data_IF_799698438839
#
_entry.id   IF_799698438839
#
_cell.length_a   1.000
_cell.length_b   1.000
_cell.length_c   1.000
_cell.angle_alpha   90.00
_cell.angle_beta   90.00
_cell.angle_gamma   90.00
#
_symmetry.space_group_name_H-M   'P 1'
#
loop_
_entity.id
_entity.type
_entity.pdbx_description
1 polymer ?
#
# COMPACT_ATOMS: atom_id res chain seq x y z
N UNK A 1 -15.44 -5.28 10.08
CA UNK A 1 -13.71 -4.40 9.61
C UNK A 1 -13.91 -3.58 10.43
N UNK A 2 -12.32 -3.60 11.18
CA UNK A 2 -11.95 -2.85 12.61
C UNK A 2 -11.20 -1.86 11.67
N UNK A 3 -11.84 -0.46 12.02
CA UNK A 3 -11.31 1.04 11.45
C UNK A 3 -10.02 1.33 12.24
N UNK A 4 -8.81 1.62 11.96
CA UNK A 4 -8.25 2.52 12.99
C UNK A 4 -7.31 3.52 12.72
N UNK A 5 -7.66 4.97 13.06
CA UNK A 5 -7.07 6.01 12.48
C UNK A 5 -6.20 6.68 13.76
N UNK A 6 -4.73 6.80 13.01
CA UNK A 6 -3.67 7.41 13.62
C UNK A 6 -2.96 8.78 13.15
N UNK A 7 -2.91 9.46 14.02
CA UNK A 7 -2.09 11.08 13.73
C UNK A 7 -0.86 10.96 14.27
N UNK A 8 0.11 11.59 13.09
CA UNK A 8 1.46 11.35 13.28
C UNK A 8 1.77 13.32 13.31
N UNK A 9 2.05 14.17 14.57
CA UNK A 9 2.32 14.74 14.13
C UNK A 9 1.37 16.09 13.57
N UNK A 10 -0.12 15.14 13.63
CA UNK A 10 -1.27 16.16 13.70
C UNK A 10 -2.59 15.81 14.61
N UNK A 11 -2.99 16.30 15.78
CA UNK A 11 -4.41 15.97 16.17
C UNK A 11 -5.36 15.81 15.43
N UNK A 12 -5.90 14.28 15.04
CA UNK A 12 -7.18 14.04 15.01
C UNK A 12 -8.27 14.32 15.49
N UNK A 13 -9.25 15.55 15.28
CA UNK A 13 -10.47 15.75 15.57
C UNK A 13 -11.42 14.65 15.72
N UNK A 14 -12.90 15.32 16.34
CA UNK A 14 -13.59 14.02 16.14
C UNK A 14 -13.98 14.39 14.25
N UNK A 15 -14.20 15.41 13.86
CA UNK A 15 -14.80 15.90 12.63
C UNK A 15 -14.10 15.24 11.69
N UNK A 16 -12.50 14.74 11.77
CA UNK A 16 -11.74 14.73 11.06
C UNK A 16 -11.43 13.04 10.82
N UNK A 17 -11.67 12.29 12.42
CA UNK A 17 -12.22 10.67 12.17
C UNK A 17 -13.12 10.39 11.89
N UNK A 18 -14.65 11.20 12.02
CA UNK A 18 -15.93 11.04 11.42
C UNK A 18 -16.26 11.12 10.11
N UNK A 19 -14.92 11.95 9.13
CA UNK A 19 -15.15 12.08 8.21
C UNK A 19 -14.06 10.95 7.08
N UNK A 20 -12.53 10.62 7.92
CA UNK A 20 -12.26 9.21 7.52
C UNK A 20 -12.93 8.43 7.51
N UNK A 21 -13.14 7.58 9.02
CA UNK A 21 -14.61 6.99 8.81
C UNK A 21 -15.62 6.68 8.10
N UNK A 22 -16.26 7.86 7.34
CA UNK A 22 -17.37 7.75 6.48
C UNK A 22 -16.55 7.58 5.35
N UNK A 23 -15.40 7.41 4.53
CA UNK A 23 -14.58 7.40 3.39
C UNK A 23 -14.24 5.51 3.55
N UNK A 24 -13.91 5.71 4.53
CA UNK A 24 -13.22 4.12 4.77
C UNK A 24 -14.42 3.13 4.55
N UNK A 25 -15.27 3.07 5.29
CA UNK A 25 -16.46 1.97 5.29
C UNK A 25 -17.39 1.98 4.14
N UNK A 26 -17.08 2.65 3.05
CA UNK A 26 -17.24 1.87 1.60
C UNK A 26 -16.45 1.47 1.18
N UNK A 27 -14.88 0.89 1.71
CA UNK A 27 -13.94 0.47 1.22
C UNK A 27 -14.74 -1.27 1.03
N UNK A 28 -15.26 -1.63 2.38
CA UNK A 28 -16.17 -3.26 2.36
C UNK A 28 -16.92 -3.69 1.77
N UNK A 29 -17.48 -2.57 0.58
CA UNK A 29 -18.42 -3.10 0.13
C UNK A 29 -17.90 -2.67 -1.89
N UNK A 30 -16.55 -2.45 -2.01
CA UNK A 30 -15.93 -2.80 -2.73
C UNK A 30 -14.98 -3.68 -3.00
N UNK A 31 -14.44 -4.44 -1.31
CA UNK A 31 -13.26 -5.49 -0.92
C UNK A 31 -14.29 -6.02 0.36
N UNK A 32 -14.91 -7.05 -0.54
CA UNK A 32 -15.60 -7.94 1.32
C UNK A 32 -14.33 -8.55 1.96
N UNK A 33 -14.69 -9.22 3.05
CA UNK A 33 -13.88 -9.94 3.78
C UNK A 33 -12.73 -9.38 4.34
N UNK A 34 -12.28 -7.38 4.25
CA UNK A 34 -11.74 -6.55 5.05
C UNK A 34 -11.75 -7.62 6.31
N UNK A 35 -10.98 -7.15 7.20
CA UNK A 35 -11.09 -7.82 8.52
C UNK A 35 -10.10 -5.94 9.36
N UNK A 36 -9.24 -5.76 9.01
CA UNK A 36 -8.70 -4.22 9.41
C UNK A 36 -8.35 -3.21 8.27
N UNK A 37 -8.80 -1.93 8.22
CA UNK A 37 -8.49 -0.73 7.66
C UNK A 37 -7.95 -0.08 8.69
N UNK A 38 -6.82 0.59 8.74
CA UNK A 38 -5.94 1.46 9.23
C UNK A 38 -5.60 2.81 8.32
N UNK A 39 -5.56 4.10 8.71
CA UNK A 39 -5.36 5.14 8.21
C UNK A 39 -4.31 5.58 9.06
N UNK A 40 -3.17 6.12 8.23
CA UNK A 40 -2.14 6.74 9.35
C UNK A 40 -1.74 8.31 8.41
N UNK A 41 -2.39 9.59 9.49
CA UNK A 41 -2.29 10.77 8.85
C UNK A 41 -1.06 11.54 9.46
N UNK A 42 -0.20 12.39 8.95
CA UNK A 42 0.95 13.17 9.26
C UNK A 42 0.98 14.24 8.40
N UNK A 43 1.83 15.34 8.93
CA UNK A 43 1.96 16.61 7.96
C UNK A 43 3.50 16.48 8.42
N UNK A 44 4.43 17.39 7.43
CA UNK A 44 5.29 17.39 7.46
C UNK A 44 5.78 18.91 6.99
N UNK A 45 6.63 19.98 7.05
CA UNK A 45 6.77 21.05 7.08
C UNK A 45 8.02 21.03 5.83
N UNK A 46 7.26 21.65 4.53
CA UNK A 46 8.76 22.21 3.66
C UNK A 46 9.31 23.15 4.10
N UNK A 47 10.67 23.12 3.33
CA UNK A 47 11.55 24.19 3.59
C UNK A 47 10.70 25.88 2.63
N UNK A 48 9.62 25.72 2.04
CA UNK A 48 9.03 26.96 1.54
C UNK A 48 7.95 27.51 2.55
N UNK A 49 7.57 27.08 3.75
CA UNK A 49 6.66 27.31 4.64
C UNK A 49 5.66 26.38 4.39
N UNK A 50 5.17 25.90 3.31
CA UNK A 50 3.75 24.86 3.29
C UNK A 50 3.94 23.54 4.06
N UNK A 51 2.91 23.14 4.40
CA UNK A 51 2.98 22.04 4.94
C UNK A 51 2.35 21.03 3.97
N UNK A 52 3.34 19.58 4.07
CA UNK A 52 2.48 18.55 3.36
C UNK A 52 1.86 17.58 4.39
N UNK A 53 0.56 17.56 3.79
CA UNK A 53 -0.21 16.67 4.31
C UNK A 53 -0.71 15.12 3.60
N UNK A 54 -0.47 14.19 4.27
CA UNK A 54 0.19 12.30 4.07
C UNK A 54 -0.68 11.99 4.57
N UNK A 55 -1.27 11.48 3.85
CA UNK A 55 -2.40 10.04 4.26
C UNK A 55 -1.82 8.62 3.83
N UNK A 56 -1.88 7.87 4.41
CA UNK A 56 -1.41 6.56 4.34
C UNK A 56 -2.60 5.54 4.85
N UNK A 57 -3.35 4.66 4.06
CA UNK A 57 -4.31 3.63 4.18
C UNK A 57 -3.66 2.46 3.86
N UNK A 58 -3.47 1.55 5.29
CA UNK A 58 -3.90 0.05 4.53
C UNK A 58 -4.66 -1.00 5.22
N UNK A 59 -5.10 -1.73 4.16
CA UNK A 59 -6.41 -2.95 4.03
C UNK A 59 -5.59 -4.16 3.87
N UNK A 60 -5.95 -4.80 5.29
CA UNK A 60 -5.70 -6.14 5.24
C UNK A 60 -6.72 -6.80 5.50
N UNK A 61 -6.57 -7.82 4.30
CA UNK A 61 -7.72 -8.27 3.84
C UNK A 61 -7.81 -10.03 4.20
N UNK A 62 -8.94 -11.03 4.55
CA UNK A 62 -8.93 -12.12 5.31
C UNK A 62 -7.77 -13.67 4.56
N UNK A 63 -7.06 -13.39 3.39
CA UNK A 63 -6.68 -13.90 3.01
C UNK A 63 -5.27 -13.79 3.15
N UNK A 64 -4.77 -12.97 3.64
CA UNK A 64 -3.56 -12.42 3.97
C UNK A 64 -3.04 -11.57 2.91
N UNK A 65 -3.72 -11.03 2.01
CA UNK A 65 -3.28 -10.15 1.43
C UNK A 65 -2.97 -8.32 2.41
N UNK A 66 -2.00 -7.57 1.52
CA UNK A 66 -2.29 -6.51 2.30
C UNK A 66 -2.54 -4.93 1.44
N UNK A 67 -3.25 -4.35 0.74
CA UNK A 67 -2.79 -3.58 0.30
C UNK A 67 -2.35 -2.05 0.79
N UNK A 68 -1.64 -1.54 0.09
CA UNK A 68 -1.19 -0.30 0.64
C UNK A 68 -1.44 1.04 -0.18
N UNK A 69 -1.88 2.35 0.05
CA UNK A 69 -2.21 3.40 -0.55
C UNK A 69 -1.07 4.62 0.27
N UNK A 70 -0.63 5.46 -0.58
CA UNK A 70 0.17 6.85 0.56
C UNK A 70 -0.01 7.82 -0.23
N UNK A 71 -0.50 8.85 -0.05
CA UNK A 71 -0.62 10.25 -0.96
C UNK A 71 0.15 11.10 -0.02
N UNK A 72 0.16 12.08 -1.07
CA UNK A 72 1.11 13.55 -0.32
C UNK A 72 1.20 14.50 -1.14
N UNK A 73 0.12 15.36 -0.01
CA UNK A 73 -0.78 16.77 -0.88
C UNK A 73 -0.47 18.15 0.12
N UNK A 74 0.39 19.27 -0.77
CA UNK A 74 0.30 20.19 -0.06
C UNK A 74 -1.25 20.68 0.35
N UNK A 75 -1.19 21.33 1.81
CA UNK A 75 -2.01 21.93 2.34
C UNK A 75 -2.81 21.06 3.71
N UNK A 76 -4.81 20.72 2.90
CA UNK A 76 -5.48 20.26 3.71
C UNK A 76 -5.43 18.50 3.52
N UNK A 77 -5.25 18.21 5.15
CA UNK A 77 -5.14 17.00 5.26
C UNK A 77 -6.41 15.99 4.79
N UNK A 78 -7.93 16.48 4.41
CA UNK A 78 -8.77 16.25 3.72
C UNK A 78 -8.59 15.65 2.27
N UNK A 79 -8.15 16.66 1.40
CA UNK A 79 -7.66 16.40 0.43
C UNK A 79 -6.55 15.28 0.39
N UNK A 80 -5.83 14.85 0.91
CA UNK A 80 -4.53 13.61 1.32
C UNK A 80 -5.19 12.33 1.43
N UNK A 81 -6.57 12.73 2.05
CA UNK A 81 -7.87 11.59 2.47
C UNK A 81 -8.30 11.21 1.46
N UNK A 82 -8.51 12.27 0.46
CA UNK A 82 -9.47 11.89 -0.50
C UNK A 82 -8.71 11.44 -1.61
N UNK A 83 -7.65 11.69 -1.94
CA UNK A 83 -6.52 11.25 -3.04
C UNK A 83 -6.03 9.68 -2.55
N UNK A 84 -5.71 9.41 -0.89
CA UNK A 84 -5.31 7.68 -0.93
C UNK A 84 -6.28 7.09 -0.61
N UNK A 85 -7.72 7.76 -0.75
CA UNK A 85 -8.62 6.75 -0.77
C UNK A 85 -9.12 6.38 -2.60
N UNK A 86 -9.17 7.50 -3.00
CA UNK A 86 -9.22 7.34 -4.62
C UNK A 86 -8.28 6.31 -5.28
N UNK A 87 -6.68 6.12 -4.36
CA UNK A 87 -5.50 5.61 -5.02
C UNK A 87 -5.94 3.84 -4.23
N UNK A 88 -6.18 3.88 -3.33
CA UNK A 88 -6.98 2.74 -3.16
C UNK A 88 -7.99 2.05 -3.70
N UNK A 89 -9.32 2.73 -3.52
CA UNK A 89 -9.93 2.17 -5.12
C UNK A 89 -9.00 1.31 -6.28
N UNK A 90 -8.19 1.86 -6.91
CA UNK A 90 -7.37 1.89 -7.90
C UNK A 90 -6.73 0.42 -7.33
N UNK A 91 -6.16 -0.08 -6.58
CA UNK A 91 -5.46 -0.60 -6.08
C UNK A 91 -6.16 -1.73 -5.78
N UNK A 92 -7.50 -1.80 -4.88
CA UNK A 92 -8.78 -2.80 -5.11
C UNK A 92 -9.20 -3.49 -6.70
N UNK A 93 -8.94 -2.64 -7.30
CA UNK A 93 -9.61 -3.02 -8.88
C UNK A 93 -8.38 -4.05 -9.36
N UNK A 94 -7.51 -3.59 -9.47
CA UNK A 94 -6.18 -4.45 -9.71
C UNK A 94 -5.76 -5.82 -8.77
N UNK A 95 -6.49 -5.12 -7.67
CA UNK A 95 -6.36 -6.70 -6.77
C UNK A 95 -7.24 -7.76 -7.39
N UNK A 96 -9.09 -7.58 -7.79
CA UNK A 96 -9.73 -8.12 -8.50
C UNK A 96 -9.76 -8.52 -9.66
N UNK A 97 -8.84 -7.73 -10.32
CA UNK A 97 -8.57 -7.89 -11.97
C UNK A 97 -7.62 -8.91 -12.31
N UNK A 98 -6.58 -9.57 -10.90
CA UNK A 98 -5.39 -10.10 -11.09
C UNK A 98 -5.67 -11.51 -11.06
N UNK A 99 -7.10 -12.19 -11.46
CA UNK A 99 -8.11 -13.36 -11.57
C UNK A 99 -7.38 -13.93 -12.53
N UNK A 100 -7.63 -13.70 -13.30
CA UNK A 100 -6.81 -14.30 -14.72
C UNK A 100 -5.86 -15.08 -15.14
N UNK A 101 -4.83 -15.14 -14.36
CA UNK A 101 -3.88 -15.78 -14.01
C UNK A 101 -3.71 -17.14 -12.98
N UNK A 102 -4.16 -18.17 -13.99
CA UNK A 102 -3.61 -19.32 -13.34
C UNK A 102 -2.21 -19.85 -11.79
N UNK A 103 -2.81 -20.23 -10.93
CA UNK A 103 -2.16 -20.84 -9.70
C UNK A 103 -2.32 -19.49 -8.82
N UNK A 104 -2.66 -18.48 -8.70
CA UNK A 104 -2.64 -17.85 -7.68
C UNK A 104 -3.68 -17.69 -6.61
N UNK A 105 -4.37 -18.41 -6.34
CA UNK A 105 -5.54 -18.16 -5.36
C UNK A 105 -5.50 -17.53 -3.95
N UNK A 106 -3.49 -17.60 -3.35
CA UNK A 106 -3.69 -16.99 -1.79
C UNK A 106 -3.97 -15.41 -1.74
N UNK A 107 -3.75 -14.44 -2.67
CA UNK A 107 -3.56 -12.93 -2.41
C UNK A 107 -4.77 -13.08 -3.52
N UNK A 108 -5.59 -13.28 -4.27
CA UNK A 108 -6.76 -12.65 -5.21
C UNK A 108 -8.09 -13.29 -4.35
N UNK A 109 -9.07 -11.50 -4.47
CA UNK A 109 -10.51 -12.28 -3.84
C UNK A 109 -11.09 -13.40 -4.22
N UNK A 110 -11.67 -14.35 -3.64
CA UNK A 110 -12.48 -15.21 -4.31
C UNK A 110 -13.62 -14.66 -5.34
N UNK A 111 -14.14 -15.89 -6.39
CA UNK A 111 -15.31 -15.42 -7.29
C UNK A 111 -16.28 -14.96 -6.29
N UNK A 112 -16.93 -16.25 -5.12
CA UNK A 112 -18.11 -15.73 -4.18
C UNK A 112 -17.60 -13.97 -3.73
N UNK A 113 -16.19 -13.44 -3.27
CA UNK A 113 -16.01 -11.94 -2.74
C UNK A 113 -16.26 -11.47 -4.04
N UNK A 114 -16.38 -11.75 -5.18
CA UNK A 114 -16.18 -10.41 -6.69
C UNK A 114 -17.45 -10.26 -6.83
N UNK A 115 -18.33 -11.45 -6.68
CA UNK A 115 -19.66 -11.46 -6.85
C UNK A 115 -20.81 -10.91 -5.81
N UNK A 116 -20.01 -10.55 -4.63
CA UNK A 116 -20.89 -10.07 -3.89
C UNK A 116 -20.17 -8.38 -3.33
N UNK A 117 -19.02 -7.88 -4.36
CA UNK A 117 -18.52 -6.73 -3.89
C UNK A 117 -19.55 -5.85 -5.45
N UNK A 118 -19.68 -4.80 -4.89
CA UNK A 118 -20.22 -4.02 -5.84
C UNK A 118 -19.02 -3.14 -7.23
N UNK A 119 -19.76 -2.50 -7.84
CA UNK A 119 -18.61 -1.95 -8.86
C UNK A 119 -18.36 -0.53 -8.36
N UNK A 120 -17.07 -0.22 -8.29
CA UNK A 120 -16.76 0.72 -8.22
C UNK A 120 -17.08 2.21 -9.21
N UNK A 121 -18.01 2.90 -8.69
CA UNK A 121 -18.06 4.20 -9.73
C UNK A 121 -16.49 4.44 -10.21
N UNK A 122 -16.84 4.60 -11.79
CA UNK A 122 -15.63 4.98 -12.71
C UNK A 122 -15.14 6.23 -12.29
N UNK A 123 -13.53 6.34 -11.09
CA UNK A 123 -13.06 7.29 -11.17
C UNK A 123 -12.52 7.31 -12.56
N UNK A 124 -12.47 8.31 -13.40
CA UNK A 124 -11.85 8.81 -14.03
C UNK A 124 -10.54 8.28 -14.65
N UNK A 125 -9.99 7.57 -15.47
CA UNK A 125 -8.94 7.29 -16.17
C UNK A 125 -8.37 8.40 -16.11
N UNK A 126 -7.32 8.38 -15.08
CA UNK A 126 -6.18 8.96 -15.03
C UNK A 126 -4.95 8.63 -15.22
N UNK A 127 -4.72 8.43 -16.69
CA UNK A 127 -3.44 7.75 -17.53
C UNK A 127 -2.18 7.83 -16.48
N UNK A 128 -1.98 7.09 -16.53
CA UNK A 128 -0.88 7.29 -15.70
C UNK A 128 0.34 6.95 -16.55
N UNK A 129 0.50 8.55 -16.81
CA UNK A 129 2.09 9.42 -16.87
C UNK A 129 2.56 9.18 -15.42
N UNK A 130 3.93 8.44 -15.54
CA UNK A 130 4.55 8.00 -14.24
C UNK A 130 4.83 9.22 -13.50
N UNK A 131 4.50 9.20 -12.54
CA UNK A 131 4.75 9.83 -11.38
C UNK A 131 5.27 9.42 -10.38
N UNK A 132 6.56 8.81 -11.20
CA UNK A 132 7.44 8.10 -9.92
C UNK A 132 7.89 9.48 -8.80
N UNK A 133 7.68 9.69 -7.71
CA UNK A 133 8.13 10.94 -7.18
C UNK A 133 9.17 10.66 -7.04
N UNK A 134 10.40 11.43 -7.76
CA UNK A 134 11.86 11.60 -7.18
C UNK A 134 11.64 11.64 -5.56
N UNK A 135 12.06 10.40 -5.32
CA UNK A 135 12.54 10.41 -3.54
C UNK A 135 13.68 11.94 -3.70
N UNK A 136 13.48 12.80 -2.85
CA UNK A 136 14.16 14.09 -2.97
C UNK A 136 15.93 13.20 -3.06
N UNK A 137 17.02 13.43 -3.83
CA UNK A 137 18.23 13.72 -3.23
C UNK A 137 18.39 13.73 -2.03
N UNK A 138 18.59 12.58 -1.32
CA UNK A 138 19.25 13.08 0.00
C UNK A 138 20.37 13.42 -0.21
N UNK A 139 20.81 14.60 0.03
CA UNK A 139 21.65 15.28 0.67
C UNK A 139 23.25 14.67 0.83
N UNK A 140 24.22 13.97 0.56
CA UNK A 140 25.35 12.84 0.53
C UNK A 140 26.19 12.75 1.21
N UNK A 141 25.53 13.95 2.88
CA UNK A 141 25.96 14.67 3.80
C UNK A 141 25.85 13.96 4.92
N UNK A 142 24.84 12.72 4.96
CA UNK A 142 24.68 11.91 6.90
C UNK A 142 23.84 10.54 6.54
N UNK A 143 24.72 9.78 5.91
CA UNK A 143 25.16 8.20 5.98
C UNK A 143 24.64 7.67 7.41
N UNK A 144 23.35 8.22 8.41
CA UNK A 144 23.31 7.63 9.63
C UNK A 144 21.50 6.85 9.29
N UNK A 145 21.54 5.87 9.80
CA UNK A 145 20.35 4.72 9.88
C UNK A 145 18.93 5.67 10.43
N UNK A 146 18.19 6.25 9.71
CA UNK A 146 16.94 7.03 9.70
C UNK A 146 16.00 6.55 10.76
N UNK A 147 15.87 5.49 10.31
CA UNK A 147 15.17 4.46 11.34
C UNK A 147 14.74 3.02 10.84
N UNK A 148 14.63 2.01 12.29
CA UNK A 148 14.66 0.95 12.22
C UNK A 148 13.45 0.35 12.32
N UNK A 149 13.04 -0.50 11.52
CA UNK A 149 11.69 -1.05 12.00
C UNK A 149 11.97 -3.16 11.98
N UNK A 150 11.51 -3.65 13.00
CA UNK A 150 11.24 -5.15 12.68
C UNK A 150 10.05 -5.43 11.93
N UNK A 151 9.87 -6.50 11.04
CA UNK A 151 9.01 -6.96 10.19
C UNK A 151 9.25 -8.39 9.93
N UNK A 152 7.69 -8.65 10.33
CA UNK A 152 7.84 -10.46 10.12
C UNK A 152 7.98 -11.10 8.45
N UNK A 153 8.68 -11.96 8.58
CA UNK A 153 8.94 -12.22 6.68
C UNK A 153 8.06 -13.60 7.16
N UNK A 154 7.43 -13.35 5.80
CA UNK A 154 6.13 -14.58 5.55
C UNK A 154 6.72 -15.41 4.58
N UNK A 155 6.86 -16.64 4.46
CA UNK A 155 7.03 -18.03 3.40
C UNK A 155 6.27 -17.78 1.95
N UNK A 156 6.44 -17.65 1.17
CA UNK A 156 5.64 -17.51 0.02
C UNK A 156 6.95 -18.23 -0.93
N UNK A 157 6.30 -18.14 -2.44
CA UNK A 157 7.00 -18.11 -3.86
C UNK A 157 7.21 -17.28 -4.34
N UNK A 158 7.98 -16.81 -4.96
CA UNK A 158 8.61 -15.77 -5.48
C UNK A 158 7.35 -15.21 -6.57
N UNK A 159 6.36 -15.73 -7.36
CA UNK A 159 5.40 -15.11 -7.61
C UNK A 159 4.43 -14.67 -6.89
N UNK A 160 4.68 -15.01 -5.68
CA UNK A 160 3.81 -14.19 -4.39
C UNK A 160 4.19 -13.17 -3.86
N UNK A 161 5.45 -12.88 -3.90
CA UNK A 161 6.35 -12.02 -3.50
C UNK A 161 6.47 -11.04 -4.04
N UNK A 162 6.19 -11.27 -5.69
CA UNK A 162 6.03 -9.99 -7.08
C UNK A 162 4.34 -9.40 -6.19
N UNK A 163 3.51 -10.20 -6.78
CA UNK A 163 2.09 -9.93 -6.03
C UNK A 163 2.16 -8.96 -4.95
N UNK A 164 2.88 -9.34 -3.84
CA UNK A 164 2.50 -8.83 -2.65
C UNK A 164 3.41 -7.15 -2.36
N UNK A 165 4.55 -7.02 -3.10
CA UNK A 165 5.39 -6.03 -2.94
C UNK A 165 4.57 -5.31 -4.13
N UNK A 166 3.99 -5.74 -5.26
CA UNK A 166 2.85 -4.71 -5.96
C UNK A 166 1.80 -3.92 -4.99
N UNK A 167 1.23 -5.22 -4.22
CA UNK A 167 0.21 -4.46 -3.64
C UNK A 167 0.74 -3.50 -2.55
N UNK A 168 1.65 -3.83 -1.64
CA UNK A 168 2.31 -2.78 -0.75
C UNK A 168 2.82 -1.61 -1.55
N UNK A 169 3.01 -1.40 -3.15
CA UNK A 169 3.61 -0.10 -3.59
C UNK A 169 5.40 -0.38 -3.23
N UNK A 170 6.16 -1.25 -2.74
CA UNK A 170 7.22 -1.36 -2.44
C UNK A 170 8.36 -1.57 -3.97
N UNK A 171 9.32 -1.13 -3.61
CA UNK A 171 10.72 -1.20 -5.09
C UNK A 171 10.99 -2.21 -4.41
N UNK A 172 11.03 -2.60 -3.33
CA UNK A 172 11.75 -4.01 -2.64
C UNK A 172 10.85 -5.17 -1.73
N UNK A 173 11.38 -6.28 -1.43
CA UNK A 173 10.26 -7.16 -0.47
C UNK A 173 11.68 -8.03 0.00
N UNK A 174 11.26 -8.29 1.15
CA UNK A 174 11.60 -9.04 2.09
C UNK A 174 10.84 -10.40 2.39
N UNK A 175 10.95 -12.07 2.31
CA UNK A 175 10.72 -13.22 2.33
C UNK A 175 11.44 -14.20 1.91
N UNK A 176 10.78 -15.08 3.30
CA UNK A 176 10.96 -16.31 3.27
C UNK A 176 10.80 -17.03 2.00
N UNK A 177 11.46 -17.47 0.92
CA UNK A 177 11.38 -18.37 -0.34
C UNK A 177 11.11 -19.85 -0.03
N UNK A 178 9.97 -20.50 -0.51
CA UNK A 178 9.89 -21.72 0.06
C UNK A 178 10.55 -22.65 -1.08
N UNK A 179 10.95 -22.02 -2.21
CA UNK A 179 11.97 -22.87 -2.73
C UNK A 179 13.50 -22.96 -2.52
N UNK A 180 13.98 -22.08 -1.74
CA UNK A 180 14.94 -21.92 -2.03
C UNK A 180 15.72 -22.51 -0.22
N UNK A 181 14.48 -22.38 0.80
CA UNK A 181 14.32 -22.33 1.97
C UNK A 181 15.24 -21.28 2.67
N UNK A 182 14.83 -19.96 2.13
CA UNK A 182 16.08 -19.30 2.88
C UNK A 182 15.40 -17.88 2.97
N UNK A 183 16.13 -16.65 3.67
CA UNK A 183 15.41 -15.23 3.28
C UNK A 183 15.95 -14.69 1.75
N UNK A 184 14.93 -14.03 1.01
CA UNK A 184 15.64 -13.44 -0.41
C UNK A 184 14.73 -11.97 -0.07
N UNK A 185 15.37 -10.85 -1.24
CA UNK A 185 14.85 -10.18 -1.51
C UNK A 185 14.81 -9.85 -2.29
N UNK A 186 13.46 -9.54 -3.28
CA UNK A 186 12.71 -9.33 -4.36
C UNK A 186 13.22 -7.26 -4.49
N UNK A 187 13.95 -7.23 -5.79
CA UNK A 187 13.74 -6.03 -6.15
C UNK A 187 13.13 -5.72 -7.72
N UNK A 188 12.46 -4.27 -7.53
CA UNK A 188 12.19 -3.86 -9.25
C UNK A 188 13.24 -3.51 -9.77
N UNK A 189 13.32 -3.68 -11.06
CA UNK A 189 14.72 -3.30 -11.88
C UNK A 189 14.31 -1.76 -12.33
N UNK A 190 15.14 -0.53 -12.42
CA UNK A 190 14.87 0.55 -13.37
C UNK A 190 14.25 0.02 -14.58
N UNK A 191 15.09 -0.85 -15.78
CA UNK A 191 15.45 -1.55 -16.68
C UNK A 191 13.87 -2.24 -17.28
N UNK A 192 13.05 -2.24 -16.33
CA UNK A 192 11.81 -3.33 -15.93
C UNK A 192 12.07 -4.80 -15.34
N UNK A 193 11.23 -5.36 -15.41
CA UNK A 193 11.25 -6.88 -14.21
C UNK A 193 11.45 -6.63 -12.86
N UNK A 194 11.97 -7.64 -12.61
CA UNK A 194 12.27 -8.03 -10.78
C UNK A 194 14.02 -8.78 -10.99
N UNK A 195 14.45 -8.25 -9.72
CA UNK A 195 15.46 -9.13 -9.20
C UNK A 195 15.53 -9.66 -8.28
N UNK A 196 16.18 -10.90 -8.09
CA UNK A 196 15.99 -11.59 -6.92
C UNK A 196 17.29 -11.71 -6.42
N UNK A 197 17.49 -11.43 -4.69
CA UNK A 197 19.05 -11.76 -3.83
C UNK A 197 18.38 -12.98 -3.44
N UNK A 198 19.93 -13.80 -3.59
CA UNK A 198 19.42 -15.08 -2.68
C UNK A 198 20.92 -14.86 -1.94
N UNK A 199 20.64 -14.48 -0.25
CA UNK A 199 21.98 -14.49 0.51
C UNK A 199 22.65 -16.02 0.44
N UNK A 200 23.74 -15.95 0.41
CA UNK A 200 24.65 -17.01 0.99
C UNK A 200 25.24 -17.29 2.21
N UNK A 201 25.16 -17.80 3.52
CA UNK A 201 25.88 -17.92 4.43
C UNK A 201 27.58 -18.63 3.70
N UNK A 202 27.90 -17.86 4.19
CA UNK A 202 29.37 -18.28 4.43
C UNK A 202 29.86 -19.32 5.53
#
# INVERSE_FOLDING_TARGET
>A
MDVIIQGHNIKVNDALETYAKKKLDKLDRYLPNIYEVRMDLSTQPTKRGENIAIAQITVRHSRGAILRAEEKVPGDVRNAINSAVEKMYRQIQRFKGKRNRKGRERFTASIEEMNMAEVIPEVAEYVEEGLYAEEGVLDAGDARIARRKTVEVAAMNESEAIEQMELLGHTFFVFFNDTTESVNVLYKRTAGGYGLLIPQEE
#
